data_IF_957606036927
#
_entry.id   IF_957606036927
#
_cell.length_a   1.000
_cell.length_b   1.000
_cell.length_c   1.000
_cell.angle_alpha   90.00
_cell.angle_beta   90.00
_cell.angle_gamma   90.00
#
_symmetry.space_group_name_H-M   'P 1'
#
loop_
_entity.id
_entity.type
_entity.pdbx_description
1 polymer ?
#
# COMPACT_ATOMS: atom_id res chain seq x y z
N UNK A 1 9.05 -37.72 -4.93
CA UNK A 1 8.02 -36.91 -5.00
C UNK A 1 8.11 -35.97 -3.96
N UNK A 2 9.53 -34.95 -3.50
CA UNK A 2 9.49 -34.18 -2.19
C UNK A 2 8.08 -33.06 -2.50
N UNK A 3 7.68 -33.33 -1.52
CA UNK A 3 6.15 -32.35 -1.34
C UNK A 3 6.99 -31.48 -1.02
N UNK A 4 6.89 -29.98 -1.77
CA UNK A 4 7.41 -28.65 -1.40
C UNK A 4 6.09 -28.09 -0.24
N UNK A 5 6.97 -28.41 1.24
CA UNK A 5 6.10 -27.86 1.74
C UNK A 5 5.96 -26.05 1.97
N UNK A 6 5.16 -25.79 1.13
CA UNK A 6 5.31 -24.05 0.68
C UNK A 6 4.69 -23.75 2.37
N UNK A 7 5.95 -23.54 2.88
CA UNK A 7 5.68 -22.35 4.48
C UNK A 7 5.03 -20.92 3.54
N UNK A 8 4.12 -21.04 5.04
CA UNK A 8 3.24 -20.06 4.51
C UNK A 8 4.31 -18.69 5.10
N UNK A 9 4.75 -17.74 4.57
CA UNK A 9 5.32 -17.00 4.57
C UNK A 9 4.39 -15.83 5.42
N UNK A 10 3.77 -15.89 6.18
CA UNK A 10 2.58 -15.12 6.89
C UNK A 10 3.24 -13.47 6.66
N UNK A 11 2.15 -13.02 6.06
CA UNK A 11 2.14 -11.22 6.56
C UNK A 11 3.75 -10.48 6.36
N UNK A 12 4.37 -10.37 5.40
CA UNK A 12 5.19 -9.31 5.71
C UNK A 12 4.28 -8.10 5.39
N UNK A 13 4.58 -6.89 6.26
CA UNK A 13 4.11 -6.21 6.45
C UNK A 13 5.49 -4.95 6.43
N UNK A 14 4.61 -3.53 6.16
CA UNK A 14 5.62 -2.75 6.01
C UNK A 14 5.07 -1.16 6.76
N UNK A 15 5.65 -0.18 7.81
CA UNK A 15 5.23 0.94 7.78
C UNK A 15 5.93 1.86 7.28
N UNK A 16 5.11 2.61 6.57
CA UNK A 16 6.14 3.43 5.86
C UNK A 16 5.41 5.26 6.07
N UNK A 17 6.05 6.15 6.99
CA UNK A 17 5.72 7.59 7.11
C UNK A 17 5.50 7.80 5.45
N UNK A 18 4.63 9.06 5.29
CA UNK A 18 4.01 9.69 4.06
C UNK A 18 4.20 10.73 4.19
N UNK A 19 3.85 11.88 5.27
CA UNK A 19 4.17 12.92 5.69
C UNK A 19 4.21 12.94 7.22
N UNK A 20 4.83 13.83 8.19
CA UNK A 20 4.90 14.08 9.65
C UNK A 20 3.92 13.42 10.58
N UNK A 21 2.47 13.74 10.10
CA UNK A 21 1.19 13.17 10.59
C UNK A 21 0.75 11.97 10.24
N UNK A 22 1.24 11.20 9.15
CA UNK A 22 0.41 10.14 8.09
C UNK A 22 1.62 9.35 8.22
N UNK A 23 0.87 7.58 7.71
CA UNK A 23 1.91 6.73 7.53
C UNK A 23 0.71 5.81 6.49
N UNK A 24 1.63 4.82 5.84
CA UNK A 24 0.48 3.63 5.10
C UNK A 24 1.00 2.44 5.94
N UNK A 25 0.16 1.31 6.01
CA UNK A 25 0.47 0.49 6.38
C UNK A 25 0.09 -0.57 4.92
N UNK A 26 1.40 -1.81 4.52
CA UNK A 26 1.17 -2.34 3.80
C UNK A 26 1.26 -3.59 4.03
N UNK A 27 -0.21 -4.81 4.16
CA UNK A 27 0.23 -6.24 4.95
C UNK A 27 0.06 -6.99 3.35
N UNK A 28 1.07 -7.75 2.94
CA UNK A 28 0.96 -8.52 1.78
C UNK A 28 0.02 -10.08 2.65
N UNK A 29 -0.49 -11.11 2.26
CA UNK A 29 -1.50 -11.88 2.24
C UNK A 29 -0.10 -13.26 2.10
N UNK A 30 0.55 -12.92 0.78
CA UNK A 30 0.92 -14.12 0.71
C UNK A 30 0.41 -15.55 0.26
N UNK A 31 -0.26 -15.01 -0.48
CA UNK A 31 -1.50 -15.88 -0.93
C UNK A 31 -1.02 -15.75 -2.75
N UNK A 32 -1.65 -16.62 -3.67
CA UNK A 32 -1.75 -16.92 -5.06
C UNK A 32 -2.11 -15.62 -5.71
N UNK A 33 -2.82 -15.22 -5.10
CA UNK A 33 -3.00 -13.85 -6.10
C UNK A 33 -2.63 -12.40 -5.49
N UNK A 34 -1.65 -12.59 -4.89
CA UNK A 34 -0.72 -11.60 -3.83
C UNK A 34 -1.34 -10.19 -3.38
N UNK A 35 -2.38 -10.69 -2.95
CA UNK A 35 -3.28 -9.74 -2.08
C UNK A 35 -2.62 -9.26 -1.18
N UNK A 36 -2.72 -7.50 -1.16
CA UNK A 36 -2.41 -6.65 -0.48
C UNK A 36 -2.84 -5.76 0.05
N UNK A 37 -3.14 -6.17 1.85
CA UNK A 37 -4.11 -4.79 2.41
C UNK A 37 -3.42 -3.85 2.59
N UNK A 38 -3.87 -2.74 1.91
CA UNK A 38 -3.16 -0.88 2.47
C UNK A 38 -4.43 -0.47 3.51
N UNK A 39 -3.24 0.25 4.95
CA UNK A 39 -4.14 1.03 5.44
C UNK A 39 -3.28 2.49 5.40
N UNK A 40 -4.09 3.69 4.87
CA UNK A 40 -3.89 5.19 5.02
C UNK A 40 -4.19 5.62 6.35
N UNK A 41 -3.22 5.55 7.11
CA UNK A 41 -3.73 6.16 8.97
C UNK A 41 -2.92 7.87 9.10
N UNK A 42 -3.60 8.36 10.03
CA UNK A 42 -2.86 9.99 10.81
C UNK A 42 -2.75 9.53 11.72
N UNK A 43 -1.41 10.13 12.48
CA UNK A 43 -1.04 9.57 13.43
C UNK A 43 -0.83 8.15 14.29
N UNK A 44 -0.71 7.29 13.11
CA UNK A 44 -0.52 5.85 13.15
C UNK A 44 -1.58 5.21 14.30
N UNK A 45 -2.84 6.01 14.00
CA UNK A 45 -4.48 5.38 14.60
C UNK A 45 -5.37 5.12 13.99
N UNK A 46 -5.50 6.18 13.34
CA UNK A 46 -7.23 6.53 12.43
C UNK A 46 -6.67 6.04 10.95
N UNK A 47 -7.41 5.47 10.58
CA UNK A 47 -7.36 4.77 9.29
C UNK A 47 -8.45 5.63 8.47
N UNK A 48 -7.92 6.24 7.16
CA UNK A 48 -8.91 6.71 6.43
C UNK A 48 -9.37 6.80 5.41
N UNK A 49 -8.09 5.40 4.81
CA UNK A 49 -8.69 4.72 3.50
C UNK A 49 -7.30 3.70 3.46
N UNK A 50 -8.47 2.52 3.25
CA UNK A 50 -7.89 1.38 3.20
C UNK A 50 -8.32 0.28 1.77
N UNK A 51 -7.50 0.47 0.57
CA UNK A 51 -7.38 -0.03 -0.35
C UNK A 51 -6.91 -1.53 -0.68
N UNK A 52 -7.38 -2.37 -1.39
CA UNK A 52 -6.48 -3.93 -1.71
C UNK A 52 -5.96 -3.71 -2.98
N UNK A 53 -4.88 -4.59 -3.17
CA UNK A 53 -4.36 -4.59 -4.34
C UNK A 53 -4.08 -5.84 -4.79
N UNK A 54 -4.03 -6.30 -5.66
CA UNK A 54 -3.66 -8.38 -6.07
C UNK A 54 -2.75 -8.15 -7.93
N UNK A 55 -2.55 -9.16 -7.85
CA UNK A 55 -2.18 -9.35 -9.20
C UNK A 55 -3.31 -9.15 -10.13
N UNK A 56 -4.72 -9.59 -9.51
CA UNK A 56 -5.68 -9.36 -10.63
C UNK A 56 -6.39 -7.75 -10.57
N UNK A 57 -5.60 -7.18 -9.42
CA UNK A 57 -6.01 -5.53 -9.63
C UNK A 57 -5.09 -4.96 -8.69
N UNK A 58 -4.10 -4.44 -9.90
CA UNK A 58 -3.43 -3.77 -9.81
C UNK A 58 -3.14 -2.21 -9.38
N UNK A 59 -4.24 -1.26 -9.07
CA UNK A 59 -4.22 -0.01 -9.40
C UNK A 59 -5.25 -0.08 -8.36
N UNK A 60 -5.25 0.80 -7.20
CA UNK A 60 -6.08 1.53 -6.17
C UNK A 60 -6.24 3.11 -6.39
N UNK A 61 -7.43 3.28 -6.73
CA UNK A 61 -7.57 5.32 -6.59
C UNK A 61 -8.23 5.19 -5.52
N UNK A 62 -7.72 6.55 -4.64
CA UNK A 62 -8.76 7.02 -3.63
C UNK A 62 -9.78 7.85 -4.47
N UNK A 63 -11.45 7.33 -4.50
CA UNK A 63 -12.51 8.32 -4.90
C UNK A 63 -12.65 9.13 -4.85
N UNK A 64 -12.32 9.52 -3.32
CA UNK A 64 -12.79 11.35 -3.13
C UNK A 64 -11.99 11.59 -1.82
N UNK A 65 -12.04 12.62 -1.24
CA UNK A 65 -11.17 13.27 -0.39
C UNK A 65 -11.29 12.73 0.77
N UNK A 66 -10.57 11.86 1.84
CA UNK A 66 -10.56 11.37 3.06
C UNK A 66 -9.59 11.58 4.09
N UNK A 67 -10.09 12.44 5.07
CA UNK A 67 -8.90 12.73 6.51
C UNK A 67 -10.36 13.82 7.35
N UNK A 68 -9.00 14.71 7.90
CA UNK A 68 -9.37 15.59 8.90
C UNK A 68 -8.83 16.90 8.60
N UNK A 69 -9.21 17.72 9.48
CA UNK A 69 -8.28 19.62 9.26
C UNK A 69 -6.89 19.17 9.51
N UNK A 70 -6.52 17.86 9.69
CA UNK A 70 -4.91 17.70 10.12
C UNK A 70 -4.61 17.01 8.90
N UNK A 71 -4.77 15.82 8.48
CA UNK A 71 -4.68 15.20 7.59
C UNK A 71 -5.85 14.81 6.33
N UNK A 72 -5.12 14.94 5.53
CA UNK A 72 -6.77 14.64 3.75
C UNK A 72 -5.57 14.06 3.08
N UNK A 73 -5.97 12.49 2.68
CA UNK A 73 -5.51 11.99 1.91
C UNK A 73 -6.44 12.30 1.03
N UNK A 74 -6.10 13.05 -0.83
CA UNK A 74 -6.41 14.05 -1.62
C UNK A 74 -7.30 12.73 -2.54
N UNK A 75 -8.86 12.70 -2.95
CA UNK A 75 -9.04 12.29 -4.25
C UNK A 75 -7.64 12.41 -5.75
N UNK A 76 -7.82 11.07 -5.87
CA UNK A 76 -7.08 10.52 -6.93
C UNK A 76 -5.15 10.40 -6.31
N UNK A 77 -5.46 10.31 -5.37
CA UNK A 77 -4.17 9.31 -4.51
C UNK A 77 -4.41 7.81 -5.33
N UNK A 78 -3.49 7.59 -5.89
CA UNK A 78 -2.94 6.44 -6.10
C UNK A 78 -2.49 5.27 -5.88
N UNK A 79 -2.56 4.14 -5.40
CA UNK A 79 -1.62 2.73 -4.88
C UNK A 79 -1.51 2.21 -6.40
N UNK A 80 -0.63 1.54 -6.72
CA UNK A 80 -0.04 0.60 -7.68
C UNK A 80 1.12 -0.27 -7.02
N UNK A 81 0.81 -1.86 -7.66
CA UNK A 81 0.93 -3.02 -7.60
C UNK A 81 2.06 -2.61 -8.78
N UNK A 82 3.33 -2.96 -8.91
CA UNK A 82 3.86 -3.51 -9.60
C UNK A 82 5.05 -4.60 -9.78
N UNK A 83 4.92 -5.72 -10.93
CA UNK A 83 5.83 -6.84 -10.96
C UNK A 83 6.75 -6.34 -11.11
N UNK A 84 7.79 -7.27 -10.54
CA UNK A 84 9.19 -7.24 -10.97
C UNK A 84 9.92 -8.22 -11.25
N UNK A 85 11.30 -8.10 -11.90
CA UNK A 85 11.86 -9.41 -12.40
C UNK A 85 12.13 -10.28 -11.16
N UNK A 86 12.23 -11.48 -11.19
CA UNK A 86 12.63 -12.12 -9.81
C UNK A 86 11.38 -12.82 -8.64
N UNK A 87 10.30 -12.41 -9.73
CA UNK A 87 9.42 -13.26 -8.61
C UNK A 87 8.86 -12.25 -7.26
N UNK A 88 8.76 -10.81 -7.49
CA UNK A 88 7.94 -9.85 -6.62
C UNK A 88 7.76 -9.03 -7.05
N UNK A 89 7.03 -8.02 -6.50
CA UNK A 89 6.50 -6.98 -6.41
C UNK A 89 6.56 -5.76 -6.20
N UNK A 90 6.54 -4.06 -6.37
CA UNK A 90 6.60 -3.61 -5.42
C UNK A 90 5.28 -2.65 -5.32
N UNK A 91 5.10 -2.34 -4.06
CA UNK A 91 3.72 -1.33 -4.23
C UNK A 91 3.69 0.08 -4.04
N UNK A 92 3.76 0.76 -4.75
CA UNK A 92 4.08 2.23 -4.63
C UNK A 92 2.80 3.26 -4.64
N UNK A 93 2.92 4.47 -4.29
CA UNK A 93 1.95 5.65 -3.87
C UNK A 93 2.74 6.66 -4.76
N UNK A 94 1.37 7.37 -5.42
CA UNK A 94 1.42 8.60 -6.10
C UNK A 94 -0.06 9.30 -5.82
N UNK A 95 0.15 11.05 -5.66
CA UNK A 95 -1.01 11.91 -5.46
C UNK A 95 -0.34 12.79 -4.36
N UNK A 96 -1.56 13.49 -3.54
CA UNK A 96 -1.10 14.88 -3.19
C UNK A 96 -1.92 13.89 -1.51
N UNK A 97 -1.39 14.47 -0.88
CA UNK A 97 -1.82 14.43 0.83
C UNK A 97 -1.26 15.86 1.46
N UNK A 98 -2.90 16.66 2.29
CA UNK A 98 -2.73 17.86 2.87
C UNK A 98 -2.65 17.46 4.24
N UNK A 99 -1.49 17.81 4.81
CA UNK A 99 -1.00 17.91 6.27
C UNK A 99 -0.82 18.94 6.64
N UNK A 100 -1.16 19.72 7.86
CA UNK A 100 -1.44 20.29 8.48
C UNK A 100 -1.19 21.82 7.91
N UNK A 101 -2.29 21.78 7.01
CA UNK A 101 -2.42 23.02 5.54
C UNK A 101 -1.46 23.30 4.62
N UNK A 102 -0.40 22.07 4.85
CA UNK A 102 0.51 22.01 3.16
C UNK A 102 0.20 20.90 2.08
N UNK A 103 0.33 21.08 1.51
CA UNK A 103 0.01 20.04 0.82
C UNK A 103 1.25 19.42 0.08
N UNK A 104 1.68 17.98 0.42
CA UNK A 104 2.85 17.32 0.01
C UNK A 104 2.18 16.33 -1.53
N UNK A 105 3.03 16.60 -2.43
CA UNK A 105 3.06 15.58 -3.43
C UNK A 105 3.99 14.57 -3.67
N UNK A 106 3.22 13.39 -3.10
CA UNK A 106 4.10 12.00 -2.93
C UNK A 106 4.00 11.47 -3.97
N UNK A 107 5.44 10.94 -4.90
CA UNK A 107 5.69 10.72 -6.52
C UNK A 107 6.05 9.12 -6.70
N UNK A 108 5.64 7.97 -6.57
CA UNK A 108 6.54 6.87 -6.71
C UNK A 108 6.73 6.34 -5.98
N UNK A 109 6.61 6.55 -4.14
CA UNK A 109 7.08 6.66 -3.08
C UNK A 109 6.41 4.74 -2.39
N UNK A 110 7.39 4.24 -2.50
CA UNK A 110 7.42 2.90 -2.31
C UNK A 110 6.93 2.46 -1.17
N UNK A 111 5.98 2.02 -1.09
CA UNK A 111 5.03 0.97 0.61
C UNK A 111 6.07 0.27 0.55
N UNK A 112 6.51 -0.68 -0.17
CA UNK A 112 7.04 -2.15 0.43
C UNK A 112 7.41 -2.65 -0.89
N UNK A 113 8.43 -3.96 -0.74
CA UNK A 113 8.89 -4.79 -1.84
C UNK A 113 8.19 -5.90 -1.55
N UNK A 114 7.62 -6.80 -1.87
CA UNK A 114 6.85 -8.23 -1.14
C UNK A 114 7.04 -9.11 -2.48
N UNK A 115 7.87 -10.82 -1.82
CA UNK A 115 7.44 -11.54 -3.01
C UNK A 115 6.67 -12.17 -3.35
N UNK A 116 6.51 -12.67 -4.88
CA UNK A 116 5.15 -12.92 -5.77
C UNK A 116 5.28 -14.21 -5.70
N UNK A 117 3.62 -14.41 -5.30
CA UNK A 117 3.43 -16.21 -6.06
C UNK A 117 1.88 -16.24 -6.51
N UNK A 118 1.86 -15.17 -7.42
CA UNK A 118 0.89 -14.85 -8.63
C UNK A 118 1.75 -15.42 -9.91
N UNK A 119 1.01 -16.72 -10.59
CA UNK A 119 2.08 -17.54 -11.34
C UNK A 119 1.87 -16.97 -13.00
#
# INVERSE_FOLDING_TARGET
MATKHRTFEAGQSTNTPLTPNSNALANASGDKTDDTQLAFVYNNTITYWSPSLSSSNTTAVNDRDRGNAVVTFKKGLTVEYLPQAGGSYLVTVTGDIVDSGSTYTVTGKSLGTFPSNAA
#
